data_IF_528853733956
#
_entry.id   IF_528853733956
#
_cell.length_a   1.000
_cell.length_b   1.000
_cell.length_c   1.000
_cell.angle_alpha   90.00
_cell.angle_beta   90.00
_cell.angle_gamma   90.00
#
_symmetry.space_group_name_H-M   'P 1'
#
loop_
_entity.id
_entity.type
_entity.pdbx_description
1 polymer ?
#
# COMPACT_ATOMS: atom_id res chain seq x y z
N UNK A 1 -32.54 -7.39 32.59
CA UNK A 1 -32.46 -7.11 31.27
C UNK A 1 -31.71 -6.59 31.48
N UNK A 2 -30.15 -6.21 30.90
CA UNK A 2 -29.49 -4.92 31.55
C UNK A 2 -28.58 -5.08 30.01
N UNK A 3 -29.50 -4.18 28.90
CA UNK A 3 -28.46 -4.30 27.40
C UNK A 3 -27.13 -3.88 27.41
N UNK A 4 -26.41 -5.05 26.52
CA UNK A 4 -25.22 -4.44 26.34
C UNK A 4 -24.73 -3.07 25.78
N UNK A 5 -24.31 -1.97 26.25
CA UNK A 5 -23.57 -1.08 25.73
C UNK A 5 -22.36 -1.33 24.84
N UNK A 6 -22.77 -0.78 23.27
CA UNK A 6 -21.79 -1.30 22.59
C UNK A 6 -20.71 -0.10 22.60
N UNK A 7 -20.36 0.26 23.78
CA UNK A 7 -19.34 1.24 23.87
C UNK A 7 -17.88 1.22 23.21
N UNK A 8 -17.96 0.30 22.42
CA UNK A 8 -16.30 0.22 21.64
C UNK A 8 -16.17 -0.39 20.24
N UNK A 9 -17.31 0.72 19.43
CA UNK A 9 -16.54 0.95 18.34
C UNK A 9 -15.29 1.58 18.44
N UNK A 10 -14.26 0.36 18.17
CA UNK A 10 -13.19 0.76 17.63
C UNK A 10 -12.57 1.41 16.88
N UNK A 11 -12.37 3.11 17.14
CA UNK A 11 -12.33 4.00 16.31
C UNK A 11 -11.94 3.67 14.83
N UNK A 12 -12.59 3.52 13.80
CA UNK A 12 -12.42 3.09 12.59
C UNK A 12 -10.96 4.14 11.93
N UNK A 13 -9.85 3.38 12.32
CA UNK A 13 -9.10 4.02 12.02
C UNK A 13 -8.69 4.51 10.78
N UNK A 14 -9.32 5.62 10.25
CA UNK A 14 -8.76 6.65 8.67
C UNK A 14 -7.75 6.65 8.71
N UNK A 15 -6.73 6.11 7.45
CA UNK A 15 -5.22 6.24 7.37
C UNK A 15 -5.21 7.87 7.44
N UNK A 16 -4.64 8.60 8.21
CA UNK A 16 -3.99 9.66 8.13
C UNK A 16 -2.37 10.16 7.49
N UNK A 17 -2.18 10.93 7.22
CA UNK A 17 -0.63 10.95 7.04
C UNK A 17 0.15 10.62 8.12
N UNK A 18 0.09 10.23 8.85
CA UNK A 18 0.79 9.68 9.89
C UNK A 18 1.18 8.47 9.57
N UNK A 19 0.81 7.72 8.72
CA UNK A 19 1.02 5.95 8.25
C UNK A 19 2.26 6.52 7.13
N UNK A 20 2.52 7.85 6.98
CA UNK A 20 3.00 8.04 5.52
C UNK A 20 4.48 7.34 5.70
N UNK A 21 5.52 8.27 6.82
CA UNK A 21 6.92 7.30 7.39
C UNK A 21 6.97 6.20 7.35
N UNK A 22 5.85 5.47 7.84
CA UNK A 22 6.18 4.13 7.78
C UNK A 22 6.22 3.52 6.50
N UNK A 23 4.87 3.89 6.14
CA UNK A 23 4.71 2.84 4.29
C UNK A 23 5.75 3.68 3.31
N UNK A 24 6.46 4.53 4.00
CA UNK A 24 7.62 4.73 2.90
C UNK A 24 8.96 4.08 3.48
N UNK A 25 9.10 3.92 4.69
CA UNK A 25 10.03 2.67 5.21
C UNK A 25 9.82 1.27 4.73
N UNK A 26 8.55 1.31 4.84
CA UNK A 26 8.47 -0.09 4.41
C UNK A 26 8.69 -0.19 2.84
N UNK A 27 8.40 0.70 1.97
CA UNK A 27 8.28 0.32 0.44
C UNK A 27 9.91 0.51 0.12
N UNK A 28 10.80 1.73 0.68
CA UNK A 28 12.02 1.62 0.42
C UNK A 28 12.83 0.15 0.53
N UNK A 29 12.65 -0.39 1.59
CA UNK A 29 13.21 -1.97 1.86
C UNK A 29 13.18 -2.53 1.05
N UNK A 30 12.06 -2.47 0.48
CA UNK A 30 11.21 -3.74 -1.04
C UNK A 30 12.03 -3.46 -1.83
N UNK A 31 12.05 -1.98 -2.36
CA UNK A 31 11.96 -1.67 -3.77
C UNK A 31 13.47 -1.20 -3.78
N UNK A 32 14.26 -0.61 -2.86
CA UNK A 32 15.18 -0.75 -2.73
C UNK A 32 15.57 1.03 -3.23
N UNK A 33 14.80 1.55 -3.73
CA UNK A 33 14.78 3.38 -4.50
C UNK A 33 13.80 4.22 -3.75
N UNK A 34 13.97 5.33 -3.26
CA UNK A 34 13.20 6.26 -2.90
C UNK A 34 12.00 6.88 -3.83
N UNK A 35 12.60 6.90 -5.22
CA UNK A 35 11.53 7.40 -6.11
C UNK A 35 10.69 6.27 -6.22
N UNK A 36 10.94 4.79 -6.39
CA UNK A 36 9.81 4.21 -6.72
C UNK A 36 9.10 3.48 -5.73
N UNK A 37 9.52 3.98 -3.95
CA UNK A 37 8.86 3.98 -2.97
C UNK A 37 7.62 5.04 -2.89
N UNK A 38 8.40 6.17 -3.17
CA UNK A 38 7.10 7.35 -3.58
C UNK A 38 6.22 7.23 -3.92
N UNK A 39 6.63 6.42 -5.68
CA UNK A 39 5.39 6.09 -6.23
C UNK A 39 4.42 4.54 -5.83
N UNK A 40 5.20 3.84 -5.11
CA UNK A 40 4.33 3.06 -4.23
C UNK A 40 3.55 3.62 -3.27
N UNK A 41 4.02 4.65 -2.00
CA UNK A 41 3.02 5.08 -1.58
C UNK A 41 1.94 6.12 -2.02
N UNK A 42 2.33 6.68 -3.04
CA UNK A 42 1.30 7.46 -3.50
C UNK A 42 0.09 6.62 -4.20
N UNK A 43 0.39 5.40 -4.97
CA UNK A 43 -0.62 5.05 -5.63
C UNK A 43 -0.93 3.94 -4.32
N UNK A 44 -0.58 3.98 -3.41
CA UNK A 44 -1.30 2.84 -1.90
C UNK A 44 -2.85 4.57 -1.52
N UNK A 45 -1.89 5.56 -1.27
CA UNK A 45 -3.00 6.29 -0.73
C UNK A 45 -3.96 6.70 -1.78
N UNK A 46 -3.47 7.11 -3.22
CA UNK A 46 -4.77 6.85 -4.48
C UNK A 46 -5.65 5.92 -4.26
N UNK A 47 -5.05 4.26 -4.22
CA UNK A 47 -6.55 3.29 -4.26
C UNK A 47 -7.36 3.73 -2.68
N UNK A 48 -6.93 3.81 -1.55
CA UNK A 48 -7.56 4.22 -0.80
C UNK A 48 -8.95 5.59 -0.98
N UNK A 49 -8.54 6.70 -1.34
CA UNK A 49 -9.35 7.58 -1.73
C UNK A 49 -10.15 7.28 -2.56
N UNK A 50 -9.93 6.83 -3.60
CA UNK A 50 -10.77 5.88 -4.74
C UNK A 50 -11.75 5.07 -4.20
N UNK A 51 -11.62 3.99 -2.98
CA UNK A 51 -12.83 3.79 -2.06
C UNK A 51 -13.73 4.57 -2.33
N UNK A 52 -15.13 4.02 -2.15
CA UNK A 52 -16.35 4.64 -2.02
C UNK A 52 -16.28 4.81 -0.21
N UNK A 53 -16.84 5.69 0.61
CA UNK A 53 -17.27 5.75 2.22
C UNK A 53 -17.57 4.31 2.49
N UNK A 54 -18.18 3.76 1.98
CA UNK A 54 -19.07 2.30 2.37
C UNK A 54 -18.00 0.97 2.51
N UNK A 55 -17.33 1.10 1.17
CA UNK A 55 -15.85 0.21 1.28
C UNK A 55 -15.08 0.74 2.21
N UNK A 56 -14.63 1.33 2.59
CA UNK A 56 -13.83 2.16 3.82
C UNK A 56 -14.31 1.87 4.89
N UNK A 57 -15.62 2.08 4.79
CA UNK A 57 -16.16 1.41 6.40
C UNK A 57 -16.13 0.17 6.50
N UNK A 58 -16.18 -0.81 5.85
CA UNK A 58 -15.75 -2.14 5.78
C UNK A 58 -14.34 -2.40 5.84
N UNK A 59 -13.53 -1.88 5.99
CA UNK A 59 -12.08 -2.35 6.69
C UNK A 59 -12.11 -1.71 7.71
N UNK A 60 -11.59 -3.26 8.45
CA UNK A 60 -11.25 -2.74 9.94
C UNK A 60 -10.38 -2.43 10.68
N UNK A 61 -9.33 -2.16 9.84
CA UNK A 61 -8.05 -1.32 9.94
C UNK A 61 -7.61 -0.39 8.61
N UNK A 62 -7.30 0.59 8.29
CA UNK A 62 -6.88 1.44 7.62
C UNK A 62 -5.10 1.05 7.14
N UNK A 63 -4.24 0.84 8.54
CA UNK A 63 -3.34 0.68 8.58
C UNK A 63 -2.85 -0.30 7.87
N UNK A 64 -3.26 -1.51 8.68
CA UNK A 64 -3.17 -3.01 7.97
C UNK A 64 -3.98 -3.12 6.25
N UNK A 65 -4.34 -2.45 6.04
CA UNK A 65 -5.47 -2.62 4.10
C UNK A 65 -3.96 -2.13 3.38
N UNK A 66 -3.62 -0.84 4.49
CA UNK A 66 -2.30 -0.02 3.27
C UNK A 66 -0.30 -0.56 3.28
N UNK A 67 -0.54 -1.14 4.34
CA UNK A 67 0.24 -2.09 4.58
C UNK A 67 0.04 -3.49 3.60
N UNK A 68 -0.85 -3.69 3.23
CA UNK A 68 -1.17 -4.79 2.16
C UNK A 68 -0.73 -4.24 0.94
N UNK A 69 -1.59 -3.21 0.52
CA UNK A 69 -1.85 -2.59 -0.94
C UNK A 69 -0.16 -2.46 -1.29
N UNK A 70 1.00 -1.48 -0.23
CA UNK A 70 1.57 -0.83 -0.64
C UNK A 70 3.08 -2.57 -0.72
N UNK A 71 2.54 -3.23 0.04
CA UNK A 71 3.25 -4.59 -0.24
C UNK A 71 3.21 -5.27 -1.76
N UNK A 72 1.75 -5.41 -1.68
CA UNK A 72 1.42 -6.20 -3.22
C UNK A 72 1.84 -5.25 -4.32
N UNK A 73 1.94 -3.75 -4.47
CA UNK A 73 2.34 -2.90 -5.24
C UNK A 73 3.90 -2.80 -5.33
N UNK A 74 4.75 -2.83 -4.60
CA UNK A 74 6.48 -3.33 -4.21
C UNK A 74 6.42 -4.73 -5.00
N UNK A 75 6.06 -5.98 -4.80
CA UNK A 75 6.14 -7.16 -5.45
C UNK A 75 5.74 -6.84 -6.91
N UNK A 76 4.92 -6.10 -7.36
CA UNK A 76 4.29 -6.20 -8.93
C UNK A 76 5.59 -5.38 -9.63
N UNK A 77 5.97 -4.39 -8.53
CA UNK A 77 6.83 -3.66 -9.40
C UNK A 77 8.67 -4.27 -9.18
N UNK A 78 8.66 -5.35 -8.58
CA UNK A 78 9.91 -6.27 -8.54
C UNK A 78 9.78 -7.07 -9.64
N UNK A 79 8.57 -7.71 -9.74
CA UNK A 79 8.22 -8.02 -10.86
C UNK A 79 8.40 -8.68 -12.12
N UNK A 80 7.89 -7.10 -12.64
CA UNK A 80 7.55 -6.06 -13.54
C UNK A 80 9.51 -5.86 -13.98
N UNK A 81 10.31 -5.49 -12.59
CA UNK A 81 11.43 -5.05 -12.98
C UNK A 81 12.22 -6.46 -13.57
N UNK A 82 11.79 -7.10 -12.61
CA UNK A 82 12.50 -9.15 -13.30
C UNK A 82 12.17 -9.26 -14.81
N UNK A 83 10.92 -9.14 -15.13
CA UNK A 83 10.66 -9.07 -16.49
C UNK A 83 11.10 -8.10 -17.77
N UNK A 84 11.49 -6.97 -17.19
CA UNK A 84 12.30 -6.38 -18.01
C UNK A 84 13.91 -6.31 -18.50
N UNK A 85 14.82 -7.11 -17.20
CA UNK A 85 16.14 -7.45 -17.36
C UNK A 85 15.94 -8.93 -18.07
N UNK A 86 14.69 -10.08 -17.68
CA UNK A 86 14.91 -11.26 -19.01
C UNK A 86 14.74 -10.57 -20.09
N UNK A 87 13.76 -9.63 -20.62
CA UNK A 87 13.61 -9.31 -21.97
C UNK A 87 15.03 -8.54 -22.46
N UNK A 88 15.85 -7.99 -21.57
CA UNK A 88 17.10 -7.12 -21.90
C UNK A 88 18.20 -8.52 -21.84
N UNK A 89 18.54 -9.41 -22.47
CA UNK A 89 19.35 -10.55 -22.75
C UNK A 89 19.56 -10.38 -24.25
N UNK A 90 19.36 -9.80 -25.47
CA UNK A 90 18.94 -9.82 -26.60
C UNK A 90 18.89 -8.50 -27.01
N UNK A 91 19.80 -7.73 -27.56
CA UNK A 91 20.32 -6.80 -29.14
C UNK A 91 21.28 -6.36 -29.30
N UNK A 92 22.41 -7.06 -29.28
CA UNK A 92 23.75 -6.69 -29.66
C UNK A 92 23.85 -5.44 -30.24
N UNK A 93 24.66 -4.59 -30.11
CA UNK A 93 25.03 -3.42 -30.44
C UNK A 93 25.83 -3.52 -32.04
N UNK A 94 25.51 -3.28 -33.03
CA UNK A 94 26.29 -3.05 -34.29
C UNK A 94 28.01 -2.67 -33.93
#
# INVERSE_FOLDING_TARGET
MRGKDPGRLSARSNPTLKDRPMLMALAFRMVGSTHDAEDVVQETYARWYAMSPSARAGIKSATAWLVRVAGRICLDHLGSARVRREKYTGEWLP
#
